data_IF_540868346330
#
_entry.id   IF_540868346330
#
_cell.length_a   1.000
_cell.length_b   1.000
_cell.length_c   1.000
_cell.angle_alpha   90.00
_cell.angle_beta   90.00
_cell.angle_gamma   90.00
#
_symmetry.space_group_name_H-M   'P 1'
#
loop_
_entity.id
_entity.type
_entity.pdbx_description
1 polymer ?
#
# COMPACT_ATOMS: atom_id res chain seq x y z
N UNK A 1 13.28 -3.22 -17.98
CA UNK A 1 14.83 -4.12 -18.78
C UNK A 1 15.34 -5.11 -17.93
N UNK A 2 16.69 -4.51 -16.83
CA UNK A 2 17.20 -5.54 -15.80
C UNK A 2 16.21 -6.33 -14.91
N UNK A 3 14.91 -6.34 -14.34
CA UNK A 3 14.56 -7.08 -13.73
C UNK A 3 13.47 -8.24 -14.25
N UNK A 4 13.44 -7.58 -15.44
CA UNK A 4 12.40 -8.43 -16.54
C UNK A 4 13.91 -9.84 -16.94
N UNK A 5 14.68 -9.30 -17.11
CA UNK A 5 15.66 -10.36 -17.70
C UNK A 5 15.92 -11.69 -16.04
N UNK A 6 16.02 -11.03 -15.29
CA UNK A 6 16.44 -12.13 -13.98
C UNK A 6 14.98 -12.42 -13.88
N UNK A 7 13.60 -12.21 -13.77
CA UNK A 7 12.70 -13.21 -13.97
C UNK A 7 11.99 -13.57 -15.14
N UNK A 8 12.98 -13.31 -16.14
CA UNK A 8 12.86 -14.63 -17.23
C UNK A 8 13.76 -16.05 -16.87
N UNK A 9 14.65 -15.97 -16.52
CA UNK A 9 15.75 -16.80 -15.77
C UNK A 9 15.41 -17.55 -14.42
N UNK A 10 14.58 -16.75 -14.04
CA UNK A 10 13.49 -17.37 -12.44
C UNK A 10 11.72 -18.21 -13.42
N UNK A 11 11.55 -17.84 -14.19
CA UNK A 11 10.78 -18.62 -14.76
C UNK A 11 11.07 -19.72 -15.66
N UNK A 12 12.64 -19.83 -16.28
CA UNK A 12 12.93 -20.77 -17.32
C UNK A 12 13.39 -22.02 -16.18
N UNK A 13 13.37 -21.28 -14.88
CA UNK A 13 13.94 -22.19 -14.00
C UNK A 13 12.73 -22.68 -12.94
N UNK A 14 11.70 -22.21 -13.56
CA UNK A 14 10.01 -22.93 -12.46
C UNK A 14 9.79 -23.00 -11.28
N UNK A 15 10.81 -21.57 -11.03
CA UNK A 15 10.64 -20.85 -9.24
C UNK A 15 11.50 -22.08 -8.34
N UNK A 16 11.75 -23.18 -8.83
CA UNK A 16 12.94 -23.65 -7.60
C UNK A 16 13.94 -22.81 -6.28
N UNK A 17 13.46 -23.13 -5.48
CA UNK A 17 14.09 -22.72 -4.72
C UNK A 17 15.06 -22.41 -4.15
N UNK A 18 16.10 -23.10 -4.71
CA UNK A 18 17.66 -22.43 -5.40
C UNK A 18 18.06 -21.22 -6.20
N UNK A 19 16.89 -21.26 -7.31
CA UNK A 19 16.44 -20.23 -8.31
C UNK A 19 15.99 -18.80 -7.52
N UNK A 20 15.04 -19.04 -6.25
CA UNK A 20 14.58 -17.74 -5.78
C UNK A 20 15.52 -17.26 -4.57
N UNK A 21 16.54 -18.07 -4.40
CA UNK A 21 17.34 -17.65 -3.42
C UNK A 21 18.24 -16.85 -4.34
N UNK A 22 18.88 -17.42 -5.57
CA UNK A 22 19.93 -16.43 -6.27
C UNK A 22 19.62 -15.29 -6.58
N UNK A 23 17.94 -15.39 -7.50
CA UNK A 23 17.07 -14.22 -7.59
C UNK A 23 17.32 -12.70 -6.40
N UNK A 24 16.71 -13.62 -4.74
CA UNK A 24 17.16 -12.69 -3.82
C UNK A 24 18.13 -12.37 -3.82
N UNK A 25 19.23 -13.00 -3.84
CA UNK A 25 20.88 -12.28 -3.72
C UNK A 25 20.84 -11.18 -4.82
N UNK A 26 20.67 -11.56 -5.52
CA UNK A 26 20.83 -10.66 -6.91
C UNK A 26 20.60 -9.44 -6.74
N UNK A 27 19.17 -9.23 -6.50
CA UNK A 27 18.06 -8.51 -6.09
C UNK A 27 18.90 -7.91 -5.03
N UNK A 28 18.91 -7.82 -3.63
CA UNK A 28 19.73 -7.26 -3.21
C UNK A 28 21.19 -7.13 -3.18
N UNK A 29 21.81 -7.61 -4.00
CA UNK A 29 23.47 -6.73 -4.24
C UNK A 29 22.89 -5.86 -5.40
N UNK A 30 21.85 -5.71 -6.01
CA UNK A 30 21.42 -4.76 -6.74
C UNK A 30 21.13 -3.43 -6.23
N UNK A 31 19.98 -3.70 -4.93
CA UNK A 31 20.07 -2.49 -4.22
C UNK A 31 20.92 -2.12 -2.99
N UNK A 32 21.82 -2.82 -2.68
CA UNK A 32 22.50 -2.65 -2.44
C UNK A 32 23.74 -1.74 -3.40
N UNK A 33 24.38 -2.09 -4.04
CA UNK A 33 24.84 -1.07 -5.46
C UNK A 33 24.35 0.59 -5.64
N UNK A 34 23.13 0.26 -6.08
CA UNK A 34 22.38 1.56 -6.44
C UNK A 34 22.01 2.40 -4.74
N UNK A 35 22.56 1.84 -3.56
CA UNK A 35 22.33 2.44 -2.20
C UNK A 35 23.89 3.01 -2.39
N UNK A 36 25.36 2.56 -2.38
CA UNK A 36 26.27 2.57 -2.05
C UNK A 36 26.84 4.12 -3.20
N UNK A 37 25.97 4.04 -4.23
CA UNK A 37 26.25 5.20 -5.71
C UNK A 37 25.22 6.24 -5.38
N UNK A 38 24.08 6.50 -4.57
CA UNK A 38 23.31 7.62 -4.32
C UNK A 38 23.20 8.12 -2.68
N UNK A 39 24.25 7.73 -2.01
CA UNK A 39 24.36 8.24 -0.44
C UNK A 39 23.64 9.51 0.35
N UNK A 40 23.62 10.15 -0.96
CA UNK A 40 22.50 11.70 -0.62
C UNK A 40 21.28 10.96 -0.42
N UNK A 41 20.71 10.05 -1.22
CA UNK A 41 19.20 9.39 -1.47
C UNK A 41 19.49 8.86 -0.37
N UNK A 42 19.89 7.98 0.48
CA UNK A 42 20.20 6.85 1.12
C UNK A 42 19.44 7.70 2.34
N UNK A 43 21.07 8.57 2.65
CA UNK A 43 20.78 9.59 3.73
C UNK A 43 19.60 10.49 4.36
N UNK A 44 18.82 10.94 3.13
CA UNK A 44 17.71 11.97 3.50
C UNK A 44 16.10 10.77 3.55
N UNK A 45 16.30 9.22 3.16
CA UNK A 45 15.31 8.51 3.90
C UNK A 45 15.80 8.48 5.36
N UNK A 46 16.81 8.40 5.61
CA UNK A 46 16.96 7.81 7.06
C UNK A 46 16.89 9.39 8.12
N UNK A 47 17.17 10.53 7.43
CA UNK A 47 16.76 11.81 7.88
C UNK A 47 15.07 12.15 8.42
N UNK A 48 14.48 11.67 7.21
CA UNK A 48 13.01 11.53 7.14
C UNK A 48 12.37 10.60 8.09
N UNK A 49 13.16 9.65 8.04
CA UNK A 49 12.69 8.26 9.36
C UNK A 49 13.27 8.70 10.89
N UNK A 50 14.09 9.53 10.99
CA UNK A 50 14.72 10.23 12.14
C UNK A 50 13.89 11.06 12.48
N UNK A 51 13.11 11.79 11.73
CA UNK A 51 12.40 13.51 11.63
C UNK A 51 10.76 12.67 12.03
N UNK A 52 10.73 11.53 11.72
CA UNK A 52 9.47 10.57 12.45
C UNK A 52 9.50 9.95 13.46
N UNK A 53 10.36 9.34 13.79
CA UNK A 53 10.69 8.94 15.22
C UNK A 53 10.58 10.01 16.18
N UNK A 54 11.12 11.46 15.65
CA UNK A 54 10.87 12.58 16.68
C UNK A 54 9.38 13.00 16.73
N UNK A 55 8.85 13.17 15.94
CA UNK A 55 7.57 13.49 15.84
C UNK A 55 6.72 12.44 16.90
N UNK A 56 7.14 11.10 16.46
CA UNK A 56 6.11 10.16 17.50
C UNK A 56 6.67 9.81 18.72
N UNK A 57 7.92 10.41 19.13
CA UNK A 57 8.37 11.01 20.56
C UNK A 57 7.73 11.53 20.83
N UNK A 58 7.50 13.04 20.17
CA UNK A 58 6.80 14.23 21.26
C UNK A 58 4.97 13.82 21.13
N UNK A 59 5.14 13.29 20.38
CA UNK A 59 3.49 12.76 20.14
C UNK A 59 3.46 11.88 20.94
N UNK A 60 3.82 11.01 21.65
CA UNK A 60 4.05 10.09 22.82
C UNK A 60 3.98 10.77 24.32
N UNK A 61 5.58 11.63 23.94
CA UNK A 61 5.15 12.54 25.02
C UNK A 61 3.74 13.01 25.62
N UNK A 62 3.44 13.52 24.60
CA UNK A 62 2.07 14.58 24.71
C UNK A 62 0.51 13.21 25.45
N UNK A 63 1.01 12.15 24.76
CA UNK A 63 -0.05 11.48 24.99
C UNK A 63 0.29 10.53 26.68
N UNK A 64 1.76 10.46 27.36
CA UNK A 64 1.67 10.63 28.54
C UNK A 64 1.22 11.20 29.91
N UNK A 65 0.93 12.85 29.26
CA UNK A 65 0.64 13.69 29.55
C UNK A 65 -1.00 13.53 29.91
N UNK A 66 -1.79 13.38 28.02
CA UNK A 66 -3.10 13.65 28.61
C UNK A 66 -3.99 12.16 28.82
N UNK A 67 -3.06 11.38 28.53
CA UNK A 67 -3.77 9.93 28.75
C UNK A 67 -3.02 9.04 29.69
N UNK A 68 -2.82 8.06 29.00
CA UNK A 68 -1.85 7.01 30.23
C UNK A 68 -0.57 7.33 29.51
N UNK A 69 0.71 6.73 30.29
CA UNK A 69 2.28 6.49 30.23
C UNK A 69 2.17 5.61 29.38
N UNK A 70 1.74 4.07 29.83
CA UNK A 70 1.75 2.78 28.79
C UNK A 70 1.20 3.24 27.98
N UNK A 71 -0.20 3.68 27.13
CA UNK A 71 -0.76 3.77 26.09
C UNK A 71 0.68 4.36 25.13
N UNK A 72 1.73 5.71 25.91
CA UNK A 72 2.55 6.36 24.64
C UNK A 72 3.63 5.91 24.76
N UNK A 73 4.15 4.58 25.76
CA UNK A 73 5.39 3.68 25.33
C UNK A 73 4.78 2.68 24.57
N UNK A 74 3.85 2.32 24.18
CA UNK A 74 2.87 1.47 23.12
C UNK A 74 2.80 1.83 21.96
N UNK A 75 2.52 3.40 21.83
CA UNK A 75 2.00 4.29 20.43
C UNK A 75 3.73 4.81 20.11
N UNK A 76 4.72 4.63 20.57
CA UNK A 76 6.29 5.07 20.39
C UNK A 76 6.71 3.74 19.79
N UNK A 77 6.69 2.41 20.71
CA UNK A 77 7.29 1.40 20.14
C UNK A 77 6.76 0.99 18.74
N UNK A 78 5.23 0.89 18.29
CA UNK A 78 4.41 0.52 17.60
C UNK A 78 5.11 0.89 16.01
N UNK A 79 5.00 2.37 16.64
CA UNK A 79 5.80 3.44 15.40
C UNK A 79 6.81 3.28 14.97
N UNK A 80 7.77 3.34 15.68
CA UNK A 80 9.31 2.66 15.73
C UNK A 80 9.11 1.29 14.75
N UNK A 81 8.79 0.77 15.56
CA UNK A 81 8.14 -0.62 14.12
C UNK A 81 7.70 -0.79 13.25
N UNK A 82 6.92 0.58 12.74
CA UNK A 82 6.53 1.18 11.01
C UNK A 82 7.61 1.93 10.50
N UNK A 83 8.42 2.87 11.33
CA UNK A 83 10.14 3.48 10.53
C UNK A 83 10.78 3.31 10.21
N UNK A 84 11.34 1.48 10.80
CA UNK A 84 12.42 1.00 10.46
C UNK A 84 11.90 0.43 9.08
N UNK A 85 10.60 -0.74 9.02
CA UNK A 85 10.29 -1.14 7.86
C UNK A 85 10.42 -0.16 7.00
N UNK A 86 9.42 1.49 7.13
CA UNK A 86 9.42 2.17 5.63
C UNK A 86 10.76 2.37 5.56
N UNK A 87 11.86 2.62 6.34
CA UNK A 87 12.84 3.20 6.14
C UNK A 87 13.61 2.33 4.90
N UNK A 88 13.60 0.78 5.08
CA UNK A 88 14.41 0.08 4.52
C UNK A 88 13.56 -0.46 3.28
N UNK A 89 12.31 -0.46 3.18
CA UNK A 89 11.52 -0.99 1.71
C UNK A 89 12.23 0.50 0.86
N UNK A 90 12.13 2.08 1.30
CA UNK A 90 12.28 3.12 0.02
C UNK A 90 13.77 2.77 0.09
N UNK A 91 14.94 2.87 1.12
CA UNK A 91 16.09 2.45 0.90
C UNK A 91 16.87 1.34 -0.42
N UNK A 92 15.71 -0.04 0.03
CA UNK A 92 16.20 -0.80 -1.06
C UNK A 92 15.61 -0.61 -2.69
N UNK A 93 14.70 0.33 -2.84
CA UNK A 93 14.39 0.89 -3.84
C UNK A 93 14.88 2.08 -4.58
N UNK A 94 15.73 2.40 -3.76
CA UNK A 94 16.52 3.85 -4.44
C UNK A 94 16.90 3.70 -5.56
N UNK A 95 17.39 2.79 -6.27
CA UNK A 95 18.04 2.33 -7.80
C UNK A 95 16.59 2.89 -9.06
N UNK A 96 15.33 3.37 -8.19
CA UNK A 96 14.45 3.53 -8.96
C UNK A 96 13.63 5.11 -8.61
N UNK A 97 14.48 5.71 -7.56
CA UNK A 97 14.18 7.23 -7.52
C UNK A 97 14.74 8.01 -8.65
N UNK A 98 13.85 8.35 -9.54
CA UNK A 98 14.29 8.91 -10.56
C UNK A 98 12.82 9.72 -11.24
N UNK A 99 12.77 10.63 -11.44
CA UNK A 99 11.53 11.74 -11.79
C UNK A 99 11.06 11.15 -13.64
N UNK A 100 9.91 11.72 -13.83
CA UNK A 100 9.50 11.71 -15.00
C UNK A 100 10.29 11.02 -15.97
N UNK A 101 11.26 12.62 -16.16
CA UNK A 101 12.28 12.44 -17.00
C UNK A 101 13.21 10.95 -17.34
N UNK A 102 13.09 10.45 -16.09
CA UNK A 102 14.24 9.84 -16.46
C UNK A 102 15.71 10.01 -15.27
N UNK A 103 15.76 11.22 -15.03
CA UNK A 103 16.46 11.71 -13.96
C UNK A 103 16.60 11.35 -12.52
N UNK A 104 17.46 10.17 -11.88
CA UNK A 104 18.18 10.17 -10.33
C UNK A 104 17.67 11.38 -10.03
N UNK A 105 17.26 11.24 -8.93
CA UNK A 105 17.10 12.80 -7.26
C UNK A 105 17.94 12.41 -6.40
N UNK A 106 18.33 13.30 -6.06
CA UNK A 106 19.24 12.98 -4.68
C UNK A 106 18.91 13.20 -3.16
N UNK A 107 17.83 13.30 -3.13
CA UNK A 107 17.06 13.34 -2.26
C UNK A 107 15.26 12.75 -2.03
N UNK A 108 14.97 12.19 -1.51
CA UNK A 108 13.37 11.71 -1.37
C UNK A 108 12.92 12.81 -1.82
N UNK A 109 11.69 12.61 -2.00
CA UNK A 109 10.17 13.74 -2.37
C UNK A 109 9.57 13.59 -1.12
N UNK A 110 8.58 14.94 -1.04
CA UNK A 110 7.29 15.17 0.01
C UNK A 110 6.50 13.66 -0.14
N UNK A 111 5.98 13.65 -1.71
CA UNK A 111 4.81 12.30 -1.31
C UNK A 111 5.44 11.13 -1.19
N UNK A 112 7.06 10.49 -1.16
CA UNK A 112 7.41 9.37 -0.53
C UNK A 112 7.87 9.54 0.89
N UNK A 113 8.07 10.70 0.88
CA UNK A 113 8.01 10.69 2.75
C UNK A 113 6.75 10.71 3.39
N UNK A 114 5.55 11.06 2.39
CA UNK A 114 4.33 10.58 3.12
C UNK A 114 3.74 9.30 3.37
N UNK A 115 4.26 8.78 1.73
CA UNK A 115 4.54 7.28 2.50
C UNK A 115 4.51 6.40 3.22
N UNK A 116 5.92 7.11 4.05
CA UNK A 116 6.46 6.39 4.70
C UNK A 116 6.25 6.79 5.72
N UNK A 117 5.36 8.02 6.09
CA UNK A 117 4.74 8.53 7.58
C UNK A 117 3.33 7.56 7.72
N UNK A 118 2.77 7.39 6.36
CA UNK A 118 1.87 6.75 6.61
C UNK A 118 1.89 5.40 7.22
N UNK A 119 3.00 4.47 6.65
CA UNK A 119 3.46 3.17 6.75
C UNK A 119 3.97 2.97 8.18
N UNK A 120 4.62 4.39 9.01
CA UNK A 120 4.89 4.22 10.54
C UNK A 120 3.87 4.36 11.51
N UNK A 121 3.14 5.21 10.42
CA UNK A 121 1.55 5.47 11.83
C UNK A 121 0.52 4.09 11.91
N UNK A 122 0.49 3.29 10.56
CA UNK A 122 -0.02 1.76 10.52
C UNK A 122 -0.28 1.38 11.80
N UNK A 123 0.93 1.05 12.71
CA UNK A 123 0.84 0.25 13.53
C UNK A 123 0.20 1.04 15.08
N UNK A 124 0.78 2.32 14.60
CA UNK A 124 -0.45 2.93 15.54
C UNK A 124 -1.98 2.87 15.62
N UNK A 125 -2.21 2.74 14.28
CA UNK A 125 -3.73 2.63 14.36
C UNK A 125 -3.87 1.13 14.75
N UNK A 126 -3.53 0.29 14.42
CA UNK A 126 -3.69 -0.83 14.97
C UNK A 126 -3.93 -1.44 16.23
N UNK A 127 -2.57 -0.69 16.96
CA UNK A 127 -2.79 -0.61 18.60
C UNK A 127 -4.59 0.23 19.13
N UNK A 128 -4.20 1.19 18.45
CA UNK A 128 -5.58 2.03 18.75
C UNK A 128 -6.60 1.65 18.55
N UNK A 129 -6.73 0.63 17.77
CA UNK A 129 -8.14 0.02 17.19
C UNK A 129 -8.60 -1.47 18.53
N UNK A 130 -7.30 -1.99 18.63
CA UNK A 130 -6.99 -2.97 19.66
C UNK A 130 -7.52 -2.99 21.24
N UNK A 131 -6.88 -1.69 21.45
CA UNK A 131 -6.82 -1.43 22.90
C UNK A 131 -8.33 -0.58 23.35
N UNK A 132 -9.21 -0.53 21.79
CA UNK A 132 -10.18 0.19 21.94
C UNK A 132 -10.42 1.63 21.99
N UNK A 133 -9.58 2.31 21.93
CA UNK A 133 -9.38 3.36 21.96
C UNK A 133 -10.09 4.19 20.65
N UNK A 134 -10.71 4.19 20.14
CA UNK A 134 -12.05 4.70 19.19
C UNK A 134 -11.54 5.86 18.54
N UNK A 135 -11.41 6.98 19.21
CA UNK A 135 -11.34 8.48 19.41
C UNK A 135 -10.14 8.61 19.06
N UNK A 136 -8.54 7.80 19.24
CA UNK A 136 -7.27 7.94 18.66
C UNK A 136 -7.35 7.22 17.32
N UNK A 137 -7.97 6.19 17.23
CA UNK A 137 -7.86 5.54 16.08
C UNK A 137 -8.56 6.10 14.89
N UNK A 138 -9.67 6.88 15.03
CA UNK A 138 -10.27 7.69 14.33
C UNK A 138 -9.30 8.67 13.81
N UNK A 139 -9.19 9.25 14.68
CA UNK A 139 -7.71 10.68 14.61
C UNK A 139 -6.56 10.13 13.80
N UNK A 140 -5.92 8.66 13.98
CA UNK A 140 -4.81 8.54 13.23
C UNK A 140 -5.15 7.78 11.26
N UNK A 141 -6.64 7.38 11.86
CA UNK A 141 -7.10 6.77 10.39
C UNK A 141 -7.35 8.31 9.76
N UNK A 142 -8.16 9.09 10.28
CA UNK A 142 -8.23 10.51 9.11
C UNK A 142 -7.21 11.05 9.06
N UNK A 143 -5.63 11.02 9.78
CA UNK A 143 -4.48 11.50 9.19
C UNK A 143 -3.45 11.03 8.28
N UNK A 144 -3.83 9.57 8.38
CA UNK A 144 -3.31 8.06 7.05
C UNK A 144 -4.04 8.84 6.40
N UNK A 145 -5.34 8.41 6.06
CA UNK A 145 -6.06 8.89 4.57
C UNK A 145 -6.02 10.05 4.22
N UNK A 146 -6.03 11.38 4.72
CA UNK A 146 -5.01 12.79 3.91
C UNK A 146 -3.94 12.54 3.92
N UNK A 147 -2.83 11.71 4.45
CA UNK A 147 -1.48 11.91 3.85
C UNK A 147 -1.60 11.25 2.69
N UNK A 148 -2.38 9.95 2.21
CA UNK A 148 -2.66 9.92 0.92
C UNK A 148 -2.70 10.57 -0.32
N UNK A 149 -3.85 11.64 0.39
CA UNK A 149 -4.76 11.97 -0.47
C UNK A 149 -3.78 13.27 -0.95
N UNK A 150 -3.30 13.64 -0.43
CA UNK A 150 -1.79 14.92 0.00
C UNK A 150 -0.87 14.16 -1.24
N UNK A 151 -0.28 12.74 -0.70
CA UNK A 151 1.15 12.66 -1.64
C UNK A 151 0.81 12.64 -3.01
N UNK A 152 -0.68 12.24 -3.45
CA UNK A 152 -1.20 12.46 -4.71
C UNK A 152 -1.15 13.39 -5.42
N UNK A 153 -1.83 14.42 -4.29
CA UNK A 153 -2.16 15.33 -4.81
C UNK A 153 -1.10 16.45 -5.02
N UNK A 154 0.16 16.54 -4.08
CA UNK A 154 1.06 16.74 -4.13
C UNK A 154 2.12 16.65 -5.52
N UNK A 155 2.24 14.91 -5.81
CA UNK A 155 2.59 14.76 -6.68
C UNK A 155 2.51 15.22 -7.90
N UNK A 156 1.23 15.44 -8.38
CA UNK A 156 0.90 15.81 -9.71
C UNK A 156 1.01 17.37 -9.79
N UNK A 157 0.72 18.07 -8.53
CA UNK A 157 0.42 19.82 -8.42
C UNK A 157 1.89 20.04 -8.33
N UNK A 158 3.07 19.74 -8.13
CA UNK A 158 4.35 19.83 -7.64
C UNK A 158 5.27 18.96 -9.10
N UNK A 159 4.53 18.59 -9.79
CA UNK A 159 5.41 17.59 -10.95
C UNK A 159 6.49 16.42 -10.23
N UNK A 160 5.98 15.92 -9.06
CA UNK A 160 6.80 15.36 -7.93
C UNK A 160 6.66 13.74 -8.45
N UNK A 161 6.06 13.81 -9.12
CA UNK A 161 6.65 11.67 -9.77
C UNK A 161 7.68 11.17 -9.67
N UNK A 162 7.48 10.21 -8.86
CA UNK A 162 8.70 9.01 -9.13
C UNK A 162 8.52 7.96 -9.37
N UNK A 163 9.56 7.02 -10.43
CA UNK A 163 9.28 5.72 -10.73
C UNK A 163 8.85 4.94 -9.13
N UNK A 164 10.17 5.49 -8.25
CA UNK A 164 9.64 4.73 -6.55
C UNK A 164 8.75 4.93 -5.85
N UNK A 165 8.12 6.56 -6.25
CA UNK A 165 6.78 5.92 -5.54
C UNK A 165 5.50 5.27 -6.36
N UNK A 166 5.32 5.58 -7.23
CA UNK A 166 4.78 4.25 -8.31
C UNK A 166 4.63 2.61 -7.44
N UNK A 167 5.85 2.68 -7.16
CA UNK A 167 6.41 1.16 -7.32
C UNK A 167 5.52 0.82 -5.71
N UNK A 168 5.97 2.01 -5.07
CA UNK A 168 5.86 1.59 -3.24
C UNK A 168 4.64 2.05 -2.99
N UNK A 169 3.82 3.28 -3.41
CA UNK A 169 2.67 3.33 -3.01
C UNK A 169 1.20 2.39 -2.92
N UNK A 170 1.59 1.40 -4.66
CA UNK A 170 0.76 0.00 -4.52
C UNK A 170 0.68 -0.98 -2.79
N UNK A 171 2.34 -0.97 -2.92
CA UNK A 171 2.63 -2.15 -1.63
C UNK A 171 1.79 -1.74 -0.44
N UNK A 172 2.16 0.02 0.08
CA UNK A 172 1.88 0.18 0.97
C UNK A 172 0.94 0.13 1.54
N UNK A 173 -0.12 0.51 0.53
CA UNK A 173 -1.83 0.78 0.50
C UNK A 173 -2.24 -0.52 0.82
N UNK A 174 -1.87 -1.33 -0.06
CA UNK A 174 -2.15 -3.01 0.42
C UNK A 174 -1.78 -3.48 1.93
N UNK A 175 -0.45 -3.14 2.32
CA UNK A 175 -0.18 -3.44 3.69
C UNK A 175 -0.81 -2.77 5.00
N UNK A 176 -0.88 -1.22 4.52
CA UNK A 176 -2.06 -0.54 5.54
C UNK A 176 -2.91 -1.20 5.29
N UNK A 177 -4.08 -0.46 4.36
CA UNK A 177 -5.20 -1.23 4.58
C UNK A 177 -5.18 -2.70 5.01
N UNK A 178 -4.76 -3.57 4.64
CA UNK A 178 -4.61 -5.19 4.98
C UNK A 178 -4.99 -5.26 6.68
N UNK A 179 -3.80 -4.85 7.26
CA UNK A 179 -3.39 -4.33 9.09
C UNK A 179 -4.50 -4.25 9.35
N UNK A 180 -5.09 -2.66 8.54
CA UNK A 180 -6.41 -1.96 8.73
C UNK A 180 -7.76 -2.68 9.37
N UNK A 181 -7.80 -3.72 8.12
CA UNK A 181 -9.36 -4.62 8.29
C UNK A 181 -8.78 -5.92 9.08
N UNK A 182 -7.56 -6.16 9.48
CA UNK A 182 -7.48 -6.96 9.93
C UNK A 182 -7.24 -7.03 11.84
N UNK A 183 -7.09 -5.61 12.27
CA UNK A 183 -7.05 -4.65 13.54
C UNK A 183 -8.77 -4.32 13.64
N UNK A 184 -9.67 -4.42 12.64
CA UNK A 184 -10.86 -4.43 13.08
C UNK A 184 -11.32 -5.30 12.97
N UNK A 185 -11.06 -6.41 12.30
CA UNK A 185 -11.59 -7.83 12.77
C UNK A 185 -11.27 -8.20 14.77
N UNK A 186 -9.80 -8.24 14.51
CA UNK A 186 -9.49 -9.03 15.70
C UNK A 186 -10.26 -7.99 17.17
N UNK A 187 -9.84 -6.38 17.14
CA UNK A 187 -11.11 -5.51 17.58
C UNK A 187 -12.59 -5.97 18.12
N UNK A 188 -13.17 -7.14 17.21
CA UNK A 188 -14.53 -6.67 17.25
C UNK A 188 -15.45 -5.75 16.61
N UNK A 189 -14.62 -4.43 16.12
CA UNK A 189 -15.14 -3.49 15.93
C UNK A 189 -16.16 -4.11 14.22
N UNK A 190 -15.82 -4.86 13.56
CA UNK A 190 -16.46 -5.21 12.43
C UNK A 190 -16.94 -7.02 12.72
N UNK A 191 -18.02 -7.27 11.81
CA UNK A 191 -18.38 -8.82 11.73
C UNK A 191 -17.77 -9.05 10.63
N UNK A 192 -17.50 -10.37 11.35
CA UNK A 192 -16.48 -11.37 10.54
C UNK A 192 -16.44 -11.55 9.20
N UNK A 193 -18.10 -11.34 8.18
CA UNK A 193 -18.07 -11.57 7.61
C UNK A 193 -17.83 -10.44 6.73
N UNK A 194 -17.66 -9.16 6.84
CA UNK A 194 -17.18 -7.69 6.17
C UNK A 194 -16.11 -7.84 5.94
N UNK A 195 -15.27 -8.26 7.31
CA UNK A 195 -13.41 -8.14 7.16
C UNK A 195 -12.90 -9.14 6.11
N UNK A 196 -14.16 -10.45 6.15
CA UNK A 196 -13.68 -11.06 5.56
C UNK A 196 -13.84 -10.74 3.82
N UNK A 197 -14.39 -10.43 3.49
CA UNK A 197 -14.83 -9.72 2.00
C UNK A 197 -13.23 -8.59 1.77
N UNK A 198 -13.29 -8.08 2.74
CA UNK A 198 -11.85 -7.04 2.75
C UNK A 198 -10.63 -7.72 2.97
N UNK A 199 -10.44 -8.94 3.70
CA UNK A 199 -9.33 -9.28 3.14
C UNK A 199 -9.09 -10.14 1.86
N UNK A 200 -10.38 -10.70 1.41
CA UNK A 200 -10.58 -11.45 0.04
C UNK A 200 -10.18 -10.18 -1.06
N UNK A 201 -10.68 -8.88 -0.70
CA UNK A 201 -10.44 -8.18 -1.92
C UNK A 201 -8.99 -8.03 -2.09
N UNK A 202 -7.88 -7.86 -1.05
CA UNK A 202 -6.79 -7.56 -0.82
C UNK A 202 -5.56 -8.69 -1.50
N UNK A 203 -6.44 -10.10 -0.85
CA UNK A 203 -5.62 -11.05 -1.70
C UNK A 203 -6.25 -11.08 -3.10
N UNK A 204 -6.85 -10.61 -3.45
CA UNK A 204 -7.46 -11.26 -5.03
C UNK A 204 -6.37 -10.35 -5.57
N UNK A 205 -6.06 -9.24 -5.19
CA UNK A 205 -5.23 -7.63 -5.49
C UNK A 205 -3.89 -8.37 -5.81
N UNK A 206 -3.53 -8.64 -4.49
CA UNK A 206 -2.20 -8.97 -4.64
C UNK A 206 -1.85 -10.39 -5.29
N UNK A 207 -2.54 -11.79 -4.91
CA UNK A 207 -2.45 -12.42 -5.67
C UNK A 207 -2.19 -12.40 -7.14
N UNK A 208 -3.62 -11.99 -7.85
CA UNK A 208 -3.82 -11.32 -9.04
C UNK A 208 -2.97 -10.63 -9.50
N UNK A 209 -2.33 -9.46 -9.08
CA UNK A 209 -1.27 -8.55 -9.52
C UNK A 209 0.13 -9.57 -9.36
N UNK A 210 0.60 -10.47 -8.19
CA UNK A 210 1.52 -10.56 -8.54
C UNK A 210 1.83 -11.99 -9.30
N UNK A 211 0.24 -12.92 -9.69
CA UNK A 211 0.47 -13.66 -11.09
C UNK A 211 0.28 -12.86 -12.48
N UNK A 212 -0.11 -11.75 -12.75
CA UNK A 212 -0.27 -11.50 -13.31
C UNK A 212 1.42 -10.59 -14.18
N UNK A 213 1.82 -9.83 -12.93
CA UNK A 213 3.95 -9.55 -13.10
C UNK A 213 4.41 -10.61 -13.38
N UNK A 214 4.95 -12.08 -12.64
CA UNK A 214 5.29 -13.49 -12.68
C UNK A 214 4.84 -14.15 -13.91
N UNK A 215 3.79 -14.26 -14.26
CA UNK A 215 3.19 -14.87 -15.66
C UNK A 215 3.11 -14.28 -16.84
N UNK A 216 3.05 -13.10 -17.18
CA UNK A 216 2.29 -12.48 -18.08
C UNK A 216 3.32 -11.70 -18.65
N UNK A 217 3.83 -10.74 -17.29
CA UNK A 217 5.02 -9.49 -17.69
C UNK A 217 4.51 -8.40 -17.47
N UNK A 218 5.72 -7.51 -17.43
CA UNK A 218 4.87 -5.71 -16.63
C UNK A 218 3.66 -5.24 -17.37
N UNK A 219 2.20 -6.23 -17.23
CA UNK A 219 1.21 -5.45 -16.99
C UNK A 219 0.74 -3.74 -16.63
N UNK A 220 0.94 -2.99 -17.18
CA UNK A 220 0.75 -1.59 -17.16
C UNK A 220 -0.87 -1.57 -16.36
N UNK A 221 -1.61 -1.78 -15.10
CA UNK A 221 -3.17 -1.58 -14.37
C UNK A 221 -2.76 -0.61 -14.29
N UNK A 222 -3.78 0.17 -15.22
CA UNK A 222 -4.48 1.54 -14.80
C UNK A 222 -6.01 1.52 -14.09
N UNK A 223 -5.39 2.39 -13.02
CA UNK A 223 -6.68 2.30 -12.49
C UNK A 223 -8.01 2.82 -13.12
N UNK A 224 -9.02 2.07 -12.88
CA UNK A 224 -10.52 2.39 -13.05
C UNK A 224 -11.16 3.28 -12.39
N UNK A 225 -12.24 3.93 -12.94
CA UNK A 225 -12.76 5.14 -12.45
C UNK A 225 -13.54 4.63 -11.01
N UNK A 226 -14.12 2.96 -11.41
CA UNK A 226 -14.94 2.62 -10.51
C UNK A 226 -14.22 1.90 -9.31
N UNK A 227 -13.33 1.59 -9.85
CA UNK A 227 -11.99 1.37 -8.50
C UNK A 227 -11.45 2.62 -7.55
N UNK A 228 -11.28 3.38 -8.69
CA UNK A 228 -11.11 5.12 -7.53
C UNK A 228 -12.92 5.30 -6.57
N UNK A 229 -13.57 5.25 -6.71
CA UNK A 229 -15.07 5.40 -6.66
C UNK A 229 -15.09 4.66 -5.39
N UNK A 230 -15.22 3.47 -6.08
CA UNK A 230 -15.29 2.66 -4.67
C UNK A 230 -14.34 2.83 -3.56
N UNK A 231 -13.20 3.02 -3.74
CA UNK A 231 -12.31 2.99 -2.96
C UNK A 231 -12.53 4.23 -1.36
N UNK A 232 -12.70 5.16 -2.11
CA UNK A 232 -13.22 6.60 -1.37
C UNK A 232 -14.68 6.54 -0.80
N UNK A 233 -15.45 5.97 -1.22
CA UNK A 233 -16.47 4.93 -0.55
C UNK A 233 -16.33 4.49 0.81
N UNK A 234 -15.45 3.40 0.40
CA UNK A 234 -15.19 2.59 1.26
C UNK A 234 -13.98 2.63 2.55
N UNK A 235 -13.67 3.94 1.91
CA UNK A 235 -12.66 4.74 2.98
C UNK A 235 -13.75 5.36 3.86
N UNK A 236 -14.86 6.59 3.52
CA UNK A 236 -15.70 7.65 4.21
C UNK A 236 -16.78 6.44 4.81
N UNK A 237 -16.87 5.11 4.45
CA UNK A 237 -17.80 4.08 5.14
C UNK A 237 -17.09 3.76 6.90
N UNK A 238 -15.45 3.15 6.13
CA UNK A 238 -14.62 2.93 7.91
C UNK A 238 -14.69 3.94 8.79
N UNK A 239 -14.40 5.43 7.75
CA UNK A 239 -14.31 6.35 8.40
C UNK A 239 -15.56 6.83 9.77
N UNK A 240 -16.63 6.01 8.99
CA UNK A 240 -18.22 6.63 9.66
C UNK A 240 -18.01 5.27 10.72
N UNK A 241 -17.73 3.87 10.59
CA UNK A 241 -17.74 3.21 11.46
C UNK A 241 -16.89 3.64 13.02
N UNK A 242 -15.86 4.27 12.59
CA UNK A 242 -14.50 4.42 13.78
C UNK A 242 -15.58 5.65 14.15
N UNK A 243 -15.84 6.88 13.76
CA UNK A 243 -16.58 7.60 14.30
C UNK A 243 -18.23 7.18 15.39
N UNK A 244 -18.95 6.48 14.83
CA UNK A 244 -19.99 5.45 15.11
C UNK A 244 -19.41 4.57 16.52
N UNK A 245 -18.27 4.19 16.41
CA UNK A 245 -17.74 3.49 17.66
C UNK A 245 -16.99 4.42 19.12
N UNK A 246 -17.21 6.29 18.48
CA UNK A 246 -16.82 6.95 19.27
C UNK A 246 -17.98 7.68 20.24
N UNK A 247 -18.53 7.72 19.45
CA UNK A 247 -20.32 8.31 19.93
C UNK A 247 -21.13 7.66 20.55
N UNK A 248 -21.16 7.52 21.72
CA UNK A 248 -22.56 6.74 22.41
C UNK A 248 -23.85 7.29 21.91
N UNK A 249 -24.82 6.66 21.34
CA UNK A 249 -26.64 7.08 21.01
C UNK A 249 -27.19 6.58 20.46
N UNK A 250 -28.68 6.97 20.66
CA UNK A 250 -29.45 5.75 19.74
C UNK A 250 -29.56 6.08 18.51
N UNK A 251 -29.11 7.23 17.55
CA UNK A 251 -28.43 7.24 16.47
C UNK A 251 -27.37 6.61 16.11
N UNK A 252 -26.29 6.49 16.64
CA UNK A 252 -25.15 5.35 16.48
C UNK A 252 -25.44 4.08 16.52
N UNK A 253 -26.28 3.56 17.19
CA UNK A 253 -27.28 2.25 17.68
C UNK A 253 -27.53 1.63 16.32
N UNK A 254 -28.25 2.42 15.95
CA UNK A 254 -29.21 2.37 14.62
C UNK A 254 -28.37 2.55 13.12
N UNK A 255 -27.42 3.37 13.08
CA UNK A 255 -26.56 3.63 11.74
C UNK A 255 -25.51 2.60 11.87
N UNK A 256 -25.01 2.13 12.74
CA UNK A 256 -23.76 1.00 12.64
C UNK A 256 -24.51 0.23 12.21
N UNK A 257 -25.31 -0.52 12.16
CA UNK A 257 -25.31 -1.97 11.82
C UNK A 257 -25.39 -2.11 10.05
N UNK A 258 -26.17 -1.02 9.87
CA UNK A 258 -26.52 -0.05 8.78
C UNK A 258 -25.13 0.00 8.05
N UNK A 259 -24.45 0.97 8.50
CA UNK A 259 -23.04 0.86 7.97
C UNK A 259 -21.93 0.06 7.42
N UNK A 260 -22.31 -0.95 8.53
CA UNK A 260 -21.42 -2.49 8.60
C UNK A 260 -22.16 -2.94 7.12
N UNK A 261 -23.35 -3.39 6.91
CA UNK A 261 -24.26 -4.16 6.03
C UNK A 261 -23.39 -2.81 4.46
N UNK A 262 -23.48 -2.03 4.58
CA UNK A 262 -23.21 -1.20 3.17
C UNK A 262 -22.00 -1.33 3.02
N UNK A 263 -21.19 -1.73 4.18
CA UNK A 263 -19.65 -1.70 3.69
C UNK A 263 -19.45 -3.02 3.34
N UNK A 264 -20.10 -4.03 3.95
CA UNK A 264 -20.00 -5.64 3.61
C UNK A 264 -20.23 -5.44 1.78
N UNK A 265 -21.61 -5.14 1.67
CA UNK A 265 -22.25 -5.45 0.28
C UNK A 265 -21.11 -4.40 -0.77
N UNK A 266 -20.56 -3.45 -0.18
CA UNK A 266 -19.86 -2.74 -1.57
C UNK A 266 -18.25 -3.98 -1.36
N UNK A 267 -17.89 -4.17 -0.51
CA UNK A 267 -16.54 -5.17 -0.49
C UNK A 267 -16.91 -6.26 -1.32
N UNK A 268 -17.82 -7.17 -0.86
CA UNK A 268 -18.38 -8.25 -1.91
C UNK A 268 -18.37 -7.30 -3.51
N UNK A 269 -19.32 -6.41 -3.81
CA UNK A 269 -19.43 -6.11 -5.04
C UNK A 269 -18.04 -6.05 -5.89
N UNK A 270 -16.78 -4.93 -5.00
CA UNK A 270 -15.65 -5.10 -5.31
C UNK A 270 -14.87 -6.53 -5.72
N UNK A 271 -15.04 -6.93 -5.11
CA UNK A 271 -14.46 -8.83 -5.15
C UNK A 271 -14.79 -9.06 -6.25
N UNK A 272 -16.04 -9.48 -6.51
CA UNK A 272 -16.52 -9.63 -7.94
C UNK A 272 -16.23 -9.08 -8.94
N UNK A 273 -16.18 -8.21 -8.98
CA UNK A 273 -15.42 -6.89 -9.78
C UNK A 273 -14.10 -7.31 -10.54
N UNK A 274 -12.91 -7.39 -8.93
CA UNK A 274 -12.04 -7.53 -9.95
C UNK A 274 -11.23 -8.63 -9.85
N UNK A 275 -12.16 -9.94 -9.73
CA UNK A 275 -12.38 -11.43 -10.46
C UNK A 275 -13.15 -11.44 -11.61
N UNK A 276 -13.57 -10.46 -11.84
CA UNK A 276 -14.25 -10.87 -13.08
C UNK A 276 -13.45 -9.81 -14.32
N UNK A 277 -13.41 -8.91 -13.99
CA UNK A 277 -11.82 -7.81 -14.48
C UNK A 277 -10.58 -8.92 -14.61
N UNK A 278 -10.12 -9.72 -13.48
CA UNK A 278 -8.92 -10.09 -13.63
C UNK A 278 -8.91 -11.16 -14.34
N UNK A 279 -10.03 -12.18 -14.67
CA UNK A 279 -10.30 -13.17 -16.00
C UNK A 279 -10.52 -12.61 -16.91
N UNK A 280 -11.82 -11.44 -16.86
CA UNK A 280 -11.26 -10.91 -18.30
C UNK A 280 -10.61 -10.65 -19.06
N UNK A 281 -9.54 -9.98 -18.71
CA UNK A 281 -7.88 -9.55 -18.79
C UNK A 281 -7.29 -10.95 -19.60
N UNK A 282 -7.32 -12.16 -18.46
CA UNK A 282 -6.15 -12.97 -18.19
C UNK A 282 -6.93 -14.22 -19.85
N UNK A 283 -8.18 -13.74 -20.22
CA UNK A 283 -8.75 -14.58 -21.11
C UNK A 283 -8.43 -13.57 -22.37
N UNK A 284 -8.70 -12.36 -22.39
CA UNK A 284 -8.06 -11.51 -23.61
C UNK A 284 -6.38 -11.97 -23.79
N UNK A 285 -5.85 -11.50 -22.74
CA UNK A 285 -4.38 -12.14 -22.97
C UNK A 285 -4.01 -13.56 -23.49
N UNK A 286 -4.65 -14.35 -23.17
CA UNK A 286 -4.16 -16.11 -23.72
C UNK A 286 -5.02 -16.56 -25.44
N UNK A 287 -5.71 -15.26 -25.30
CA UNK A 287 -6.88 -15.69 -27.05
C UNK A 287 -6.25 -14.76 -27.69
N UNK A 288 -5.17 -13.80 -27.35
CA UNK A 288 -4.19 -13.19 -28.45
C UNK A 288 -3.07 -13.72 -28.21
N UNK A 289 -2.23 -14.51 -27.33
CA UNK A 289 -1.26 -15.61 -27.22
C UNK A 289 -1.45 -16.45 -28.42
N UNK A 290 -2.94 -17.07 -28.20
CA UNK A 290 -3.44 -18.02 -29.56
C UNK A 290 -3.29 -17.91 -30.76
N UNK A 291 -3.70 -16.36 -31.19
CA UNK A 291 -3.91 -16.10 -32.24
C UNK A 291 -2.80 -15.65 -32.75
N UNK A 292 -1.31 -15.36 -31.91
CA UNK A 292 -0.42 -15.14 -32.05
C UNK A 292 0.70 -16.24 -32.64
N UNK A 293 0.42 -17.80 -32.33
CA UNK A 293 0.82 -18.63 -32.82
C UNK A 293 0.93 -19.36 -34.10
N UNK A 294 0.14 -18.04 -35.04
CA UNK A 294 0.57 -18.34 -36.68
C UNK A 294 0.83 -17.27 -37.29
N UNK A 295 1.48 -15.80 -36.66
CA UNK A 295 1.60 -14.82 -37.47
C UNK A 295 2.73 -13.79 -36.41
N UNK A 296 4.00 -14.03 -37.23
CA UNK A 296 4.97 -13.27 -36.37
C UNK A 296 4.64 -11.64 -36.41
N UNK A 297 4.71 -11.06 -35.48
CA UNK A 297 4.17 -9.39 -35.41
C UNK A 297 5.04 -9.04 -34.24
N UNK A 298 5.96 -7.90 -35.71
CA UNK A 298 6.80 -6.76 -35.17
C UNK A 298 6.02 -5.87 -34.36
N UNK A 299 6.80 -5.17 -33.61
CA UNK A 299 6.63 -3.79 -32.70
C UNK A 299 5.18 -3.45 -32.51
N UNK A 300 4.70 -4.04 -31.44
CA UNK A 300 3.22 -3.45 -30.87
C UNK A 300 3.48 -1.63 -30.41
N UNK A 301 3.47 -0.71 -31.40
CA UNK A 301 3.34 0.60 -30.97
C UNK A 301 1.78 1.07 -30.21
N UNK A 302 2.21 1.71 -28.63
CA UNK A 302 0.73 1.78 -28.73
C UNK A 302 0.27 3.53 -29.12
N UNK A 303 -0.58 3.74 -29.35
CA UNK A 303 -1.03 5.50 -29.01
C UNK A 303 -2.55 5.82 -29.90
N UNK A 304 -3.14 6.07 -29.74
CA UNK A 304 -3.98 6.89 -30.84
C UNK A 304 -3.51 8.28 -31.32
N UNK A 305 -3.71 8.86 -31.89
CA UNK A 305 -2.85 10.36 -32.62
C UNK A 305 -3.58 11.08 -31.94
#
# INVERSE_FOLDING_TARGET
MFVEEHLRELRSQRFAPAALVAYARQVGAIARHNMVANPGAVRSVWVAGLAFFAAAFVAAVAMAVAYDRALAYDFLLQTSFGVLPACALVSLGIGQLRNREGYTLSAINVPIALTMLRLALTPALVLFLLDGHAALALVTFVVVGLTDVADGWLARRWNQETQLGRMIDPVVDIVSNLALFLALLASHTLPIWVASWAIARYAVLLIGGSYLYLFVGPVRIHPTVFGRATGIVMAALVGLVLLLRTFEGRTAEILRPLTEVALGVLLAATVIHAVVLGWYNLRLLTGRAREASGRVVGDVRYGPR
#
